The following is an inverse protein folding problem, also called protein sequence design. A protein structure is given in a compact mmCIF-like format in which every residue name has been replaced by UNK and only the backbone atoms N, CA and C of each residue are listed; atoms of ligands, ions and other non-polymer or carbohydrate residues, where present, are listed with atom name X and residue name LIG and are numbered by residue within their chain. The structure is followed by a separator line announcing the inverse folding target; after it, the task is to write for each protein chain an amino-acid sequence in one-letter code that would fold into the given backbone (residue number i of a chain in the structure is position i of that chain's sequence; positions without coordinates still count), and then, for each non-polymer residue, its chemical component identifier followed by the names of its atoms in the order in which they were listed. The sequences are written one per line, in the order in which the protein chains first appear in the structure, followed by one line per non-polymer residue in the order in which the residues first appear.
data_IF_523874053695
#
_entry.id   IF_523874053695
#
_cell.length_a   1.000
_cell.length_b   1.000
_cell.length_c   1.000
_cell.angle_alpha   90.00
_cell.angle_beta   90.00
_cell.angle_gamma   90.00
#
_symmetry.space_group_name_H-M   'P 1'
#
loop_
_entity.id
_entity.type
_entity.pdbx_description
1 polymer ?
#
# COMPACT_ATOMS: atom_id res chain seq x y z
N UNK A 1 -30.17 -4.49 42.19
CA UNK A 1 -30.22 -3.81 41.11
C UNK A 1 -28.91 -3.03 41.05
N UNK A 2 -28.23 -3.22 41.90
CA UNK A 2 -26.42 -2.35 41.78
C UNK A 2 -25.95 -3.18 40.75
N UNK A 3 -25.98 -4.54 41.36
CA UNK A 3 -25.26 -5.28 40.15
C UNK A 3 -25.65 -5.50 39.03
N UNK A 4 -27.14 -5.55 38.75
CA UNK A 4 -27.49 -6.01 37.57
C UNK A 4 -26.66 -4.40 36.79
N UNK A 5 -26.59 -3.10 37.20
CA UNK A 5 -26.15 -1.74 36.61
C UNK A 5 -24.81 -2.19 36.60
N UNK A 6 -23.79 -2.62 37.59
CA UNK A 6 -22.49 -3.34 37.28
C UNK A 6 -22.34 -3.68 36.23
N UNK A 7 -22.82 -5.30 36.03
CA UNK A 7 -22.71 -6.01 34.70
C UNK A 7 -23.57 -5.60 33.26
N UNK A 8 -24.03 -4.49 33.15
CA UNK A 8 -24.68 -4.03 31.99
C UNK A 8 -23.31 -3.27 31.66
N UNK A 9 -22.85 -2.13 32.53
CA UNK A 9 -21.78 -1.30 32.38
C UNK A 9 -20.46 -2.09 32.04
N UNK A 10 -19.99 -3.15 32.19
CA UNK A 10 -19.21 -4.02 31.83
C UNK A 10 -19.66 -4.40 30.66
N UNK A 11 -20.49 -4.77 30.19
CA UNK A 11 -21.02 -5.21 28.93
C UNK A 11 -20.89 -4.19 28.19
N UNK A 12 -21.77 -2.80 28.12
CA UNK A 12 -21.22 -1.91 27.44
C UNK A 12 -19.53 -1.83 26.96
N UNK A 13 -18.63 -1.34 28.23
CA UNK A 13 -17.34 -1.00 28.00
C UNK A 13 -16.88 -2.19 27.19
N UNK A 14 -16.94 -3.73 27.63
CA UNK A 14 -16.85 -4.75 26.83
C UNK A 14 -17.12 -4.10 24.88
N UNK A 15 -18.14 -4.12 24.51
CA UNK A 15 -18.87 -3.64 23.48
C UNK A 15 -18.07 -2.62 23.06
N UNK A 16 -17.79 -1.10 23.54
CA UNK A 16 -17.26 -0.26 22.80
C UNK A 16 -15.67 -0.46 22.99
N UNK A 17 -15.52 -1.04 23.74
CA UNK A 17 -13.55 -1.68 23.48
C UNK A 17 -13.51 -2.82 22.27
N UNK A 18 -14.53 -3.52 22.14
CA UNK A 18 -14.19 -4.68 20.75
C UNK A 18 -15.13 -4.13 19.50
N UNK A 19 -15.58 -2.88 19.63
CA UNK A 19 -15.83 -1.99 18.40
C UNK A 19 -14.69 -1.07 18.14
N UNK A 20 -13.67 -0.62 19.44
CA UNK A 20 -12.65 0.38 19.00
C UNK A 20 -11.49 -0.76 18.38
N UNK A 21 -11.46 -1.81 18.74
CA UNK A 21 -10.48 -3.04 18.30
C UNK A 21 -10.77 -3.63 16.64
N UNK A 22 -12.04 -3.41 16.70
CA UNK A 22 -12.88 -3.50 14.99
C UNK A 22 -12.61 -2.50 14.04
N UNK A 23 -12.62 -1.34 14.47
CA UNK A 23 -12.98 -0.31 13.51
C UNK A 23 -11.92 0.58 13.57
N UNK A 24 -11.45 0.83 14.78
CA UNK A 24 -10.01 1.65 15.17
C UNK A 24 -9.27 1.36 14.29
N UNK A 25 -8.75 2.56 13.56
CA UNK A 25 -7.18 2.86 12.56
C UNK A 25 -6.15 2.77 13.86
N UNK A 26 -4.87 2.10 13.34
CA UNK A 26 -3.82 1.82 14.21
C UNK A 26 -2.55 2.14 13.85
N UNK A 27 -2.32 3.21 13.75
CA UNK A 27 -0.93 3.92 13.02
C UNK A 27 0.03 3.48 13.62
N UNK A 28 0.77 2.81 12.59
CA UNK A 28 2.46 2.15 12.92
C UNK A 28 3.56 2.93 12.95
N UNK A 29 4.26 3.28 13.59
CA UNK A 29 5.28 4.11 12.71
C UNK A 29 7.16 3.32 13.37
N UNK A 30 7.43 2.34 11.73
CA UNK A 30 8.43 1.59 12.17
C UNK A 30 9.82 2.46 11.34
N UNK A 31 10.71 2.46 12.47
CA UNK A 31 11.80 3.17 11.85
C UNK A 31 13.13 2.02 11.28
N UNK A 32 13.21 2.15 9.95
CA UNK A 32 13.97 0.82 9.14
C UNK A 32 15.29 1.19 8.83
N UNK A 33 16.55 0.46 9.65
CA UNK A 33 17.77 1.51 9.42
C UNK A 33 17.85 0.48 8.06
N UNK A 34 18.34 0.91 6.48
CA UNK A 34 18.83 0.20 5.41
C UNK A 34 20.37 0.22 5.14
N UNK A 35 20.73 -0.65 4.55
CA UNK A 35 22.15 -0.96 4.42
C UNK A 35 22.05 -0.30 2.18
N UNK A 36 23.28 0.75 2.24
CA UNK A 36 23.28 0.71 0.98
C UNK A 36 21.97 2.14 0.07
N UNK A 37 21.19 2.52 1.12
CA UNK A 37 20.43 3.61 1.01
C UNK A 37 21.34 4.94 0.47
N UNK A 38 21.48 5.31 -0.94
CA UNK A 38 21.66 6.67 -1.20
C UNK A 38 21.54 8.07 -0.23
N UNK A 39 22.40 8.75 0.36
CA UNK A 39 22.59 9.89 1.49
C UNK A 39 20.98 10.68 0.82
N UNK A 40 20.49 10.71 -0.03
CA UNK A 40 19.59 11.78 -0.23
C UNK A 40 17.99 11.41 0.47
N UNK A 41 18.05 10.47 0.61
CA UNK A 41 17.02 9.19 0.89
C UNK A 41 16.66 9.18 2.29
N UNK A 42 17.56 9.76 2.97
CA UNK A 42 17.79 9.73 4.75
C UNK A 42 16.20 10.47 5.27
N UNK A 43 15.80 9.96 5.91
CA UNK A 43 14.53 10.43 6.83
C UNK A 43 13.31 9.90 5.46
N UNK A 44 13.80 9.52 4.62
CA UNK A 44 12.53 9.19 3.61
C UNK A 44 11.20 8.38 4.41
N UNK A 45 9.98 9.41 4.02
CA UNK A 45 8.86 8.90 4.92
C UNK A 45 7.74 7.87 3.75
N UNK A 46 7.70 7.25 4.13
CA UNK A 46 6.66 6.02 3.08
C UNK A 46 5.22 5.69 4.28
N UNK A 47 3.99 6.24 3.76
CA UNK A 47 2.74 5.77 4.33
C UNK A 47 2.23 4.32 3.39
N UNK A 48 2.47 3.05 4.01
CA UNK A 48 1.93 1.97 3.50
C UNK A 48 0.52 1.88 3.98
N UNK A 49 -0.16 1.30 3.03
CA UNK A 49 -2.03 1.27 3.25
C UNK A 49 -1.88 -0.07 2.10
N UNK A 50 -2.31 -1.32 3.18
CA UNK A 50 -2.82 -2.80 2.35
C UNK A 50 -3.60 -3.53 3.31
N UNK A 51 -4.66 -3.99 2.23
CA UNK A 51 -5.80 -4.73 2.73
C UNK A 51 -6.87 -4.37 3.37
N UNK A 52 -7.22 -3.21 2.51
CA UNK A 52 -8.48 -1.83 2.71
C UNK A 52 -9.88 -2.74 2.48
N UNK A 53 -9.61 -3.45 1.37
CA UNK A 53 -10.91 -4.23 1.33
C UNK A 53 -12.43 -3.70 1.33
N UNK A 54 -12.11 -2.39 0.63
CA UNK A 54 -13.33 -1.63 0.59
C UNK A 54 -13.67 -0.91 2.05
N UNK A 55 -13.13 -1.29 2.54
CA UNK A 55 -13.75 -0.59 4.22
C UNK A 55 -13.53 0.73 4.10
N UNK A 56 -14.72 1.78 4.46
CA UNK A 56 -15.32 2.52 4.95
C UNK A 56 -15.41 2.96 6.63
N UNK A 57 -14.31 3.96 6.52
CA UNK A 57 -13.93 4.59 7.83
C UNK A 57 -15.25 5.64 7.77
N UNK A 58 -15.39 6.19 7.13
CA UNK A 58 -16.63 7.90 6.90
C UNK A 58 -16.76 7.83 5.22
N UNK A 59 -17.46 8.81 5.32
CA UNK A 59 -18.57 9.05 4.11
C UNK A 59 -17.49 9.42 2.55
N UNK A 60 -16.61 10.30 3.30
CA UNK A 60 -15.11 10.61 2.33
C UNK A 60 -13.92 10.26 2.59
N UNK A 61 -13.54 9.12 3.71
CA UNK A 61 -12.57 8.73 3.82
C UNK A 61 -11.62 9.73 4.70
N UNK A 62 -12.23 10.88 5.07
CA UNK A 62 -12.06 11.76 5.74
C UNK A 62 -10.66 11.89 7.22
N UNK A 63 -10.92 10.53 8.02
CA UNK A 63 -10.70 9.98 9.13
C UNK A 63 -9.22 9.23 8.99
N UNK A 64 -9.09 8.81 7.74
CA UNK A 64 -8.09 8.16 6.99
C UNK A 64 -6.98 9.03 6.17
N UNK A 65 -7.41 9.45 5.66
CA UNK A 65 -6.35 10.74 5.06
C UNK A 65 -6.13 11.54 6.00
N UNK A 66 -6.92 12.19 7.59
CA UNK A 66 -6.20 12.88 8.21
C UNK A 66 -5.54 11.89 8.97
N UNK A 67 -4.88 11.03 9.13
CA UNK A 67 -4.46 9.88 10.28
C UNK A 67 -2.91 10.02 8.70
N UNK A 68 -3.14 10.24 7.48
CA UNK A 68 -2.42 10.03 6.67
C UNK A 68 -1.58 11.22 6.67
N UNK A 69 -2.25 12.33 6.63
CA UNK A 69 -1.18 13.86 6.26
C UNK A 69 -0.50 14.00 7.78
N UNK A 70 -1.31 13.36 8.68
CA UNK A 70 -0.32 14.09 10.27
C UNK A 70 1.03 13.05 9.97
N UNK A 71 1.45 12.05 8.70
CA UNK A 71 2.56 11.00 8.98
C UNK A 71 3.63 12.29 8.08
N UNK A 72 2.97 13.18 7.43
CA UNK A 72 3.73 14.52 6.44
C UNK A 72 4.48 13.28 5.72
N UNK A 73 3.91 12.22 5.09
CA UNK A 73 4.56 11.32 4.04
C UNK A 73 5.07 12.20 2.46
N UNK A 74 6.63 11.36 2.15
CA UNK A 74 6.88 11.67 1.46
C UNK A 74 6.64 11.30 -0.15
N UNK A 75 6.23 9.78 0.27
CA UNK A 75 5.45 8.71 -1.29
C UNK A 75 4.00 7.86 0.02
N UNK A 76 3.93 7.57 -0.63
CA UNK A 76 2.46 6.68 0.02
C UNK A 76 2.51 5.25 -1.46
N UNK A 77 2.11 4.45 -0.79
CA UNK A 77 2.37 3.10 -1.26
C UNK A 77 0.85 2.44 -0.72
N UNK A 78 0.09 1.85 -1.85
CA UNK A 78 -0.66 1.13 -1.74
C UNK A 78 -0.50 -0.36 -2.22
N UNK A 79 -0.81 -1.22 -1.27
CA UNK A 79 -0.04 -2.91 -1.64
C UNK A 79 -0.61 -4.11 -1.72
N UNK A 80 -2.03 -3.35 -2.36
CA UNK A 80 -2.93 -4.41 -2.54
C UNK A 80 -3.75 -4.71 -1.50
N UNK A 81 -5.00 -5.01 -2.14
CA UNK A 81 -6.73 -5.41 -1.61
C UNK A 81 -7.25 -4.31 -1.36
N UNK A 82 -6.75 -3.26 -2.23
CA UNK A 82 -7.91 -2.10 -2.05
C UNK A 82 -9.36 -2.32 -2.23
N UNK A 83 -9.78 -2.97 -3.08
CA UNK A 83 -10.83 -3.58 -2.72
C UNK A 83 -11.10 -5.36 -3.21
N UNK A 84 -12.54 -5.44 -2.88
CA UNK A 84 -12.90 -6.80 -3.20
C UNK A 84 -14.28 -7.02 -3.74
N UNK A 85 -14.90 -8.19 -4.06
CA UNK A 85 -15.91 -8.19 -4.59
C UNK A 85 -17.53 -8.16 -4.38
N UNK A 86 -17.31 -7.51 -2.78
CA UNK A 86 -18.32 -6.62 -2.11
C UNK A 86 -18.25 -5.26 -2.24
N UNK A 87 -17.00 -4.49 -2.16
CA UNK A 87 -16.56 -2.63 -2.21
C UNK A 87 -17.71 -2.52 -2.78
N UNK A 88 -18.17 -1.48 -2.04
CA UNK A 88 -18.60 -0.27 -2.92
C UNK A 88 -18.17 0.85 -3.46
N UNK A 89 -17.49 0.69 -4.66
CA UNK A 89 -16.80 1.25 -5.32
C UNK A 89 -16.98 2.93 -5.53
N UNK A 90 -17.59 3.78 -5.17
CA UNK A 90 -18.39 4.99 -4.89
C UNK A 90 -17.30 5.20 -3.69
N UNK A 91 -16.78 4.83 -2.97
CA UNK A 91 -16.13 5.04 -2.01
C UNK A 91 -14.83 5.42 -2.41
N UNK A 92 -14.06 4.88 -3.84
CA UNK A 92 -12.64 5.15 -3.74
C UNK A 92 -12.16 6.11 -4.45
N UNK A 93 -12.85 7.35 -5.21
CA UNK A 93 -12.42 8.05 -5.75
C UNK A 93 -12.10 9.09 -4.67
N UNK A 94 -12.78 9.78 -3.56
CA UNK A 94 -12.28 10.52 -2.67
C UNK A 94 -11.33 10.03 -2.29
N UNK A 95 -11.62 8.84 -1.45
CA UNK A 95 -9.95 8.47 -1.11
C UNK A 95 -8.80 8.69 -1.70
N UNK A 96 -8.80 7.84 -2.95
CA UNK A 96 -7.87 7.85 -3.90
C UNK A 96 -6.79 9.54 -4.23
N UNK A 97 -8.11 9.90 -4.72
CA UNK A 97 -7.88 11.30 -4.94
C UNK A 97 -7.36 12.76 -3.58
N UNK A 98 -7.98 12.23 -2.41
CA UNK A 98 -7.57 12.62 -1.38
C UNK A 98 -6.27 11.79 -0.90
N UNK A 99 -5.55 10.64 -1.40
CA UNK A 99 -4.19 10.20 -0.88
C UNK A 99 -2.99 11.01 -2.03
N UNK A 100 -3.14 11.12 -3.62
CA UNK A 100 -2.74 11.57 -4.48
C UNK A 100 -2.21 13.21 -4.14
N UNK A 101 -3.56 14.23 -3.38
CA UNK A 101 -3.52 15.37 -2.89
C UNK A 101 -2.24 15.26 -1.74
N UNK A 102 -2.06 14.69 -1.00
CA UNK A 102 -1.26 14.15 -0.18
C UNK A 102 0.34 14.29 -0.23
N UNK A 103 0.49 13.37 -0.93
CA UNK A 103 2.05 12.71 -1.53
C UNK A 103 1.88 11.69 -3.03
N UNK A 104 2.91 12.00 -3.51
CA UNK A 104 3.30 11.06 -5.19
C UNK A 104 2.55 9.33 -4.26
N UNK A 105 1.86 8.80 -5.20
CA UNK A 105 0.78 7.73 -4.71
C UNK A 105 1.53 6.75 -5.40
N UNK A 106 1.37 5.54 -4.95
CA UNK A 106 1.90 4.40 -5.93
C UNK A 106 1.02 2.90 -5.76
N UNK A 107 0.64 2.14 -6.60
CA UNK A 107 -0.05 0.86 -6.56
C UNK A 107 0.38 -0.32 -6.76
N UNK A 108 0.36 -1.57 -6.24
CA UNK A 108 0.35 -2.66 -6.81
C UNK A 108 -0.55 -3.41 -6.55
N UNK A 109 -1.20 -4.29 -7.14
CA UNK A 109 -2.19 -5.17 -7.11
C UNK A 109 -2.28 -6.35 -5.99
N UNK A 110 -3.39 -6.30 -5.06
CA UNK A 110 -3.11 -7.57 -4.77
C UNK A 110 -3.58 -8.92 -5.19
N UNK A 111 -3.82 -10.22 -4.50
CA UNK A 111 -4.89 -11.39 -5.00
C UNK A 111 -6.41 -10.65 -4.90
N UNK A 112 -6.70 -10.03 -4.36
CA UNK A 112 -8.37 -9.65 -4.22
C UNK A 112 -8.61 -9.05 -5.89
N UNK A 113 -7.93 -8.09 -6.23
CA UNK A 113 -8.03 -7.22 -7.47
C UNK A 113 -8.39 -8.32 -8.52
N UNK A 114 -7.24 -9.50 -8.47
CA UNK A 114 -7.76 -10.89 -9.33
C UNK A 114 -8.70 -11.30 -10.05
N UNK A 115 -9.59 -11.41 -8.61
CA UNK A 115 -10.54 -12.29 -8.03
C UNK A 115 -11.75 -11.59 -8.60
N UNK A 116 -11.56 -9.92 -8.88
CA UNK A 116 -12.96 -9.36 -9.24
C UNK A 116 -13.18 -9.26 -10.99
N UNK A 117 -14.60 -9.39 -11.34
CA UNK A 117 -14.89 -9.45 -12.41
C UNK A 117 -14.02 -8.29 -13.45
N UNK A 118 -13.79 -8.89 -14.42
CA UNK A 118 -13.18 -7.82 -15.63
C UNK A 118 -13.51 -6.50 -15.42
N UNK A 119 -15.08 -6.16 -15.71
CA UNK A 119 -15.71 -4.59 -15.41
C UNK A 119 -15.30 -3.92 -14.27
N UNK A 120 -15.24 -4.47 -12.96
CA UNK A 120 -14.68 -4.23 -12.12
C UNK A 120 -13.25 -3.92 -11.74
N UNK A 121 -12.36 -4.70 -12.04
CA UNK A 121 -10.96 -4.54 -12.46
C UNK A 121 -10.89 -3.46 -12.85
N UNK A 122 -11.19 -3.17 -14.22
CA UNK A 122 -11.21 -2.19 -15.04
C UNK A 122 -11.69 -0.69 -14.57
N UNK A 123 -12.67 -1.06 -14.43
CA UNK A 123 -13.19 0.30 -13.10
C UNK A 123 -12.12 1.14 -11.98
N UNK A 124 -11.93 0.40 -11.18
CA UNK A 124 -10.95 0.16 -10.37
C UNK A 124 -9.65 0.79 -10.72
N UNK A 125 -9.00 0.26 -11.86
CA UNK A 125 -8.01 1.00 -12.48
C UNK A 125 -7.86 2.12 -13.31
N UNK A 126 -9.23 2.66 -13.62
CA UNK A 126 -9.78 3.90 -14.28
C UNK A 126 -9.86 4.98 -13.08
N UNK A 127 -10.24 4.70 -12.16
CA UNK A 127 -10.31 5.13 -10.47
C UNK A 127 -9.13 5.83 -10.43
N UNK A 128 -8.00 4.66 -10.47
CA UNK A 128 -6.24 5.06 -9.88
C UNK A 128 -5.65 5.90 -11.11
N UNK A 129 -6.52 5.72 -12.38
CA UNK A 129 -5.61 6.68 -12.69
C UNK A 129 -5.93 8.07 -13.11
N UNK A 130 -7.23 8.01 -12.82
CA UNK A 130 -8.14 9.40 -13.22
C UNK A 130 -7.45 10.46 -11.73
N UNK A 131 -7.14 9.65 -10.49
CA UNK A 131 -6.88 9.91 -8.98
C UNK A 131 -5.69 10.45 -8.92
N UNK A 132 -4.56 10.47 -10.65
CA UNK A 132 -2.92 10.38 -10.79
C UNK A 132 -2.42 9.46 -9.43
N UNK A 133 -3.05 8.17 -9.52
CA UNK A 133 -2.00 7.22 -8.95
C UNK A 133 -1.33 6.59 -9.78
N UNK A 134 0.10 6.48 -9.47
CA UNK A 134 1.14 5.20 -9.64
C UNK A 134 0.87 3.81 -10.17
N UNK A 135 0.18 3.13 -10.91
CA UNK A 135 0.32 1.53 -10.79
C UNK A 135 1.37 1.36 -11.14
N UNK A 136 2.10 -0.16 -10.74
CA UNK A 136 3.43 -0.59 -11.21
C UNK A 136 3.04 -1.53 -11.38
N UNK A 137 2.61 -1.80 -13.04
CA UNK A 137 2.63 -3.26 -13.17
C UNK A 137 3.82 -4.45 -13.70
N UNK A 138 4.25 -4.61 -12.79
CA UNK A 138 5.66 -5.44 -13.11
C UNK A 138 6.90 -4.43 -13.45
N UNK A 139 6.80 -3.15 -13.08
CA UNK A 139 7.20 -2.29 -13.28
C UNK A 139 8.19 -1.23 -12.62
N UNK A 140 9.12 -0.19 -13.20
CA UNK A 140 9.44 1.00 -11.89
C UNK A 140 9.68 2.23 -12.54
N UNK A 141 9.51 3.11 -11.44
CA UNK A 141 9.78 4.09 -11.48
C UNK A 141 11.41 4.78 -10.81
N UNK A 142 11.69 5.73 -11.60
CA UNK A 142 13.22 6.02 -10.22
C UNK A 142 12.35 7.67 -10.11
N UNK A 143 13.02 7.16 -8.32
CA UNK A 143 12.68 8.41 -7.16
C UNK A 143 14.10 9.04 -7.04
N UNK A 144 13.79 10.76 -7.40
CA UNK A 144 15.08 11.50 -7.50
C UNK A 144 14.70 12.56 -6.62
N UNK A 145 15.72 12.71 -5.55
CA UNK A 145 16.48 13.73 -4.45
C UNK A 145 17.41 14.09 -4.92
N UNK A 146 17.72 15.51 -5.42
CA UNK A 146 18.85 16.30 -6.15
C UNK A 146 19.92 14.98 -7.03
N UNK A 147 20.93 14.82 -6.82
CA UNK A 147 21.89 13.75 -7.21
C UNK A 147 20.97 12.34 -7.23
N UNK A 148 20.67 12.03 -6.50
CA UNK A 148 20.47 10.99 -6.03
C UNK A 148 19.09 10.17 -6.23
N UNK A 149 19.10 8.80 -6.86
CA UNK A 149 18.31 8.32 -7.31
C UNK A 149 18.15 6.77 -6.50
N UNK A 150 16.92 6.39 -6.73
CA UNK A 150 16.88 4.61 -5.71
C UNK A 150 15.29 4.62 -6.91
N UNK A 151 15.36 2.95 -7.33
CA UNK A 151 14.38 2.33 -8.09
C UNK A 151 12.96 2.19 -7.12
N UNK A 152 12.03 2.78 -7.30
CA UNK A 152 10.75 2.07 -7.02
C UNK A 152 9.78 1.49 -7.71
N UNK A 153 10.15 -0.15 -8.00
CA UNK A 153 9.44 -1.32 -7.68
C UNK A 153 8.31 -1.55 -7.75
N UNK A 154 7.31 -2.48 -8.72
CA UNK A 154 5.99 -2.88 -7.99
C UNK A 154 6.08 -4.10 -9.01
N UNK A 155 5.73 -5.28 -7.97
CA UNK A 155 5.38 -6.54 -8.59
C UNK A 155 4.02 -6.44 -8.03
N UNK A 156 3.00 -6.81 -9.26
CA UNK A 156 1.81 -7.36 -9.19
C UNK A 156 1.65 -8.67 -8.66
N UNK A 157 0.64 -8.92 -7.97
CA UNK A 157 0.38 -10.63 -7.73
C UNK A 157 0.40 -11.78 -8.70
N UNK A 158 0.72 -12.57 -8.31
CA UNK A 158 0.71 -13.94 -8.93
C UNK A 158 -0.27 -14.32 -9.70
N UNK A 159 -1.12 -14.23 -8.69
CA UNK A 159 -2.71 -14.00 -9.25
C UNK A 159 -3.17 -13.72 -10.23
N UNK A 160 -2.18 -12.63 -10.93
CA UNK A 160 -2.58 -11.93 -12.23
C UNK A 160 -2.62 -12.85 -13.55
N UNK A 161 -2.59 -12.37 -14.92
CA UNK A 161 -2.08 -12.82 -15.92
C UNK A 161 -1.32 -13.71 -16.09
N UNK A 162 -0.93 -14.61 -16.52
CA UNK A 162 -0.20 -15.97 -16.99
C UNK A 162 0.66 -15.12 -17.63
N UNK A 163 1.08 -14.61 -18.35
CA UNK A 163 2.00 -13.74 -19.15
C UNK A 163 2.49 -12.81 -18.68
N UNK A 164 2.12 -12.32 -17.67
CA UNK A 164 2.65 -11.26 -16.68
C UNK A 164 4.50 -11.54 -16.16
N UNK A 165 4.82 -10.26 -16.03
CA UNK A 165 6.19 -9.98 -16.31
C UNK A 165 6.58 -10.75 -14.68
N UNK A 166 7.71 -11.80 -15.02
CA UNK A 166 7.77 -12.52 -13.79
C UNK A 166 8.54 -11.46 -12.51
N UNK A 167 9.03 -12.21 -11.27
CA UNK A 167 9.67 -11.04 -10.02
C UNK A 167 11.10 -11.18 -10.67
N UNK A 168 12.10 -11.99 -10.75
CA UNK A 168 13.55 -11.92 -11.92
C UNK A 168 13.29 -11.86 -12.47
N UNK A 169 12.24 -11.45 -13.79
CA UNK A 169 13.03 -10.87 -15.07
C UNK A 169 12.62 -9.31 -14.65
N UNK A 170 11.94 -8.98 -13.92
CA UNK A 170 11.40 -7.21 -13.18
C UNK A 170 13.17 -6.93 -12.45
N UNK A 171 13.48 -7.84 -12.13
CA UNK A 171 14.59 -7.40 -11.13
C UNK A 171 15.86 -7.02 -12.06
N UNK A 172 16.04 -7.98 -13.18
CA UNK A 172 16.90 -8.04 -14.25
C UNK A 172 16.93 -7.34 -15.25
N UNK A 173 16.10 -6.73 -15.61
CA UNK A 173 15.85 -5.41 -16.16
C UNK A 173 16.35 -4.10 -15.15
N UNK A 174 16.06 -3.84 -14.52
CA UNK A 174 16.14 -3.13 -13.41
C UNK A 174 17.60 -2.80 -13.29
N UNK A 175 18.50 -4.40 -12.87
CA UNK A 175 19.86 -4.14 -13.04
C UNK A 175 20.63 -3.75 -14.49
N UNK A 176 19.94 -4.20 -15.51
CA UNK A 176 20.79 -3.93 -16.74
C UNK A 176 20.52 -2.35 -17.02
N UNK A 177 19.26 -2.13 -16.84
CA UNK A 177 19.08 -0.16 -16.99
C UNK A 177 19.65 0.51 -16.23
N UNK A 178 19.65 -0.06 -14.55
CA UNK A 178 20.36 1.17 -13.75
C UNK A 178 21.85 0.56 -13.04
N UNK A 179 22.36 -0.95 -13.22
CA UNK A 179 23.62 -0.99 -12.53
C UNK A 179 23.14 -1.99 -11.45
N UNK A 180 24.29 -3.15 -11.10
CA UNK A 180 23.69 -4.07 -10.22
C UNK A 180 23.83 -3.25 -9.10
N UNK A 181 24.20 -2.23 -8.73
CA UNK A 181 24.40 -1.77 -6.90
C UNK A 181 23.17 -1.03 -7.23
N UNK A 182 22.20 -0.32 -7.69
CA UNK A 182 21.22 0.47 -8.15
C UNK A 182 20.45 0.00 -6.57
N UNK A 183 19.89 1.19 -5.76
CA UNK A 183 19.11 0.86 -4.69
C UNK A 183 17.92 0.31 -4.89
N UNK A 184 16.87 -0.82 -4.51
CA UNK A 184 15.29 -1.35 -4.81
C UNK A 184 14.57 -1.11 -3.74
N UNK A 185 14.03 -0.23 -4.35
CA UNK A 185 12.71 -0.34 -2.75
C UNK A 185 10.87 -1.05 -3.78
N UNK A 186 11.06 -2.14 -3.29
CA UNK A 186 9.79 -2.98 -4.02
C UNK A 186 8.40 -2.92 -3.08
N UNK A 187 7.56 -2.83 -3.82
CA UNK A 187 6.30 -2.73 -3.53
C UNK A 187 5.48 -4.22 -4.05
N UNK A 188 4.70 -5.05 -3.22
CA UNK A 188 4.58 -6.31 -3.49
C UNK A 188 3.72 -6.74 -2.12
N UNK A 189 2.48 -7.53 -2.65
CA UNK A 189 1.39 -7.57 -1.83
C UNK A 189 1.73 -8.82 -1.10
N UNK A 190 2.56 -9.65 -1.34
CA UNK A 190 2.90 -11.09 -0.74
C UNK A 190 4.07 -11.01 0.39
N UNK A 191 3.82 -10.69 1.57
CA UNK A 191 5.09 -11.51 2.31
C UNK A 191 5.60 -12.82 2.34
N UNK A 192 4.68 -13.75 2.11
CA UNK A 192 5.20 -14.39 1.84
C UNK A 192 6.86 -15.07 0.63
N UNK A 193 6.88 -13.46 -0.28
CA UNK A 193 7.92 -13.87 -1.22
C UNK A 193 9.18 -13.28 -0.66
N UNK A 194 9.47 -12.52 0.39
CA UNK A 194 10.18 -12.16 1.23
C UNK A 194 11.68 -12.59 0.45
N UNK A 195 11.85 -13.97 0.32
CA UNK A 195 13.33 -14.52 0.40
C UNK A 195 13.30 -14.41 -0.87
N UNK A 196 12.60 -14.37 -1.95
CA UNK A 196 12.91 -14.46 -2.66
C UNK A 196 13.24 -12.99 -3.11
N UNK A 197 12.69 -12.36 -2.82
CA UNK A 197 13.30 -10.64 -3.30
C UNK A 197 14.75 -10.15 -2.34
N UNK A 198 15.34 -10.70 -1.52
CA UNK A 198 16.32 -10.98 -0.68
C UNK A 198 17.31 -11.63 -1.57
N UNK A 199 16.89 -12.98 -1.82
CA UNK A 199 17.67 -13.64 -2.91
C UNK A 199 18.14 -13.03 -4.36
N UNK A 200 16.99 -11.97 -4.65
CA UNK A 200 17.87 -11.47 -5.76
C UNK A 200 18.43 -9.98 -5.62
N UNK A 201 18.46 -9.81 -4.54
CA UNK A 201 19.15 -8.29 -3.86
C UNK A 201 18.61 -7.14 -3.84
N UNK A 202 16.98 -7.26 -3.71
CA UNK A 202 16.21 -6.15 -3.37
C UNK A 202 16.23 -5.79 -2.06
N UNK A 203 16.79 -4.17 -1.36
CA UNK A 203 17.49 -3.95 -0.82
C UNK A 203 15.91 -3.81 0.39
N UNK A 204 14.69 -3.05 -0.08
CA UNK A 204 13.53 -2.83 1.06
C UNK A 204 12.56 -3.23 0.15
N UNK A 205 11.69 -4.36 0.87
CA UNK A 205 10.16 -4.60 0.62
C UNK A 205 8.99 -4.01 1.22
N UNK A 206 7.76 -3.82 1.00
CA UNK A 206 6.75 -3.22 1.25
C UNK A 206 5.98 -3.88 1.20
N UNK A 207 5.45 -5.09 1.86
CA UNK A 207 4.16 -5.93 1.47
C UNK A 207 2.76 -6.00 2.50
#
# INVERSE_FOLDING_TARGET
LRWVAALLILLAVGWCFLQWQLWGIQVTVTQVGVHGLPDGFEGLRIVQISDLHGRRFDAESRYLLELVRLQSPDLIALTGDLADEFTDFSMLPPLLEGLAALAPTFYVTGNHEWVLSREKRAALFSMLDAAGVVRLQNEYKLLERGQFSIVLAGADDPNGPFDQKRPAQLVREIRQARGKDAYILMLSHRNDELDLWANMGVQTVLC
#
